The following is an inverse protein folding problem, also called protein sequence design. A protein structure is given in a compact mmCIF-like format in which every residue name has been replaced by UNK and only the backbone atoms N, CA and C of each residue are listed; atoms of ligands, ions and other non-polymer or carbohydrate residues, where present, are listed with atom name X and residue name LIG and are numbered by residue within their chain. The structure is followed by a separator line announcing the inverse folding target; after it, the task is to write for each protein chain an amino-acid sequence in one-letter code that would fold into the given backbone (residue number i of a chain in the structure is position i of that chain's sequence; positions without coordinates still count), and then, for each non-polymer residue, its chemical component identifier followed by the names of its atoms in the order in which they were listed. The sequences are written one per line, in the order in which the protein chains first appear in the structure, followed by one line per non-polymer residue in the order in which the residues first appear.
data_IF_202217804541
#
_entry.id   IF_202217804541
#
_cell.length_a   1.000
_cell.length_b   1.000
_cell.length_c   1.000
_cell.angle_alpha   90.00
_cell.angle_beta   90.00
_cell.angle_gamma   90.00
#
_symmetry.space_group_name_H-M   'P 1'
#
loop_
_entity.id
_entity.type
_entity.pdbx_description
1 polymer ?
#
# COMPACT_ATOMS: atom_id res chain seq x y z
N UNK A 1 5.61 20.37 18.62
CA UNK A 1 5.17 21.05 19.37
C UNK A 1 3.78 22.12 18.15
N UNK A 2 2.16 21.43 18.33
CA UNK A 2 1.83 22.28 17.00
C UNK A 2 1.33 23.68 17.23
N UNK A 3 1.75 24.79 16.38
CA UNK A 3 1.67 26.18 16.58
C UNK A 3 0.49 26.41 16.98
N UNK A 4 -0.17 27.05 17.87
CA UNK A 4 -1.28 27.94 18.28
C UNK A 4 -2.15 28.33 16.95
N UNK A 5 -3.68 27.94 16.85
CA UNK A 5 -3.73 28.29 15.56
C UNK A 5 -4.60 27.07 14.35
N UNK A 6 -3.34 26.06 14.61
CA UNK A 6 -3.49 25.05 13.71
C UNK A 6 -4.59 23.61 14.28
N UNK A 7 -5.76 23.76 13.86
CA UNK A 7 -6.50 22.48 14.96
C UNK A 7 -6.01 21.61 13.37
N UNK A 8 -5.57 20.62 13.79
CA UNK A 8 -5.41 19.13 13.11
C UNK A 8 -6.78 18.90 12.85
N UNK A 9 -7.85 18.88 11.40
CA UNK A 9 -9.02 18.47 11.45
C UNK A 9 -8.64 16.44 11.91
N UNK A 10 -9.91 16.55 12.48
CA UNK A 10 -10.09 15.04 13.25
C UNK A 10 -10.05 14.07 12.55
N UNK A 11 -9.02 12.69 12.70
CA UNK A 11 -8.24 11.60 12.60
C UNK A 11 -9.91 11.09 11.80
N UNK A 12 -10.20 10.44 10.28
CA UNK A 12 -11.54 9.67 10.61
C UNK A 12 -11.08 8.42 10.36
N UNK A 13 -11.65 7.71 11.93
CA UNK A 13 -10.98 6.07 11.87
C UNK A 13 -11.86 5.13 11.23
N UNK A 14 -12.96 5.79 10.28
CA UNK A 14 -13.52 4.72 9.80
C UNK A 14 -12.57 4.20 8.88
N UNK A 15 -13.45 2.65 8.70
CA UNK A 15 -12.83 1.24 8.18
C UNK A 15 -13.10 1.45 6.45
N UNK A 16 -12.96 0.54 5.91
CA UNK A 16 -13.36 0.06 4.53
C UNK A 16 -14.31 -1.73 4.66
N UNK A 17 -14.31 -1.85 5.98
CA UNK A 17 -15.03 -3.35 5.90
C UNK A 17 -15.81 -3.27 7.06
N UNK A 18 -16.37 -4.01 7.81
CA UNK A 18 -16.83 -4.31 8.83
C UNK A 18 -16.99 -6.06 9.03
N UNK A 19 -16.95 -6.95 10.27
CA UNK A 19 -16.97 -7.98 10.78
C UNK A 19 -18.37 -8.43 10.70
N UNK A 20 -18.78 -9.39 10.08
CA UNK A 20 -20.12 -10.12 10.03
C UNK A 20 -20.37 -11.29 10.85
N UNK A 21 -21.12 -11.20 12.11
CA UNK A 21 -21.20 -12.60 12.48
C UNK A 21 -22.24 -13.20 11.74
N UNK A 22 -21.55 -14.60 11.42
CA UNK A 22 -22.81 -15.80 10.99
C UNK A 22 -23.57 -16.53 12.56
N UNK A 23 -24.60 -17.17 11.89
CA UNK A 23 -25.34 -17.69 12.84
C UNK A 23 -25.18 -19.30 13.18
N UNK A 24 -23.73 -19.63 12.93
CA UNK A 24 -22.99 -20.37 13.56
C UNK A 24 -22.17 -20.45 14.42
N UNK A 25 -21.64 -18.82 14.86
CA UNK A 25 -20.95 -18.20 15.31
C UNK A 25 -19.35 -17.98 14.61
N UNK A 26 -19.26 -18.06 13.29
CA UNK A 26 -17.93 -17.54 12.18
C UNK A 26 -18.49 -16.49 12.49
N UNK A 27 -16.76 -16.28 11.71
CA UNK A 27 -16.49 -14.64 11.46
C UNK A 27 -15.86 -14.13 10.28
N UNK A 28 -16.98 -13.60 9.86
CA UNK A 28 -16.31 -13.03 7.83
C UNK A 28 -16.31 -11.55 8.05
N UNK A 29 -15.01 -11.41 7.32
CA UNK A 29 -13.97 -10.19 6.51
C UNK A 29 -13.94 -10.33 5.34
N UNK A 30 -14.45 -9.21 4.30
CA UNK A 30 -14.71 -8.93 3.15
C UNK A 30 -12.68 -8.47 3.52
N UNK A 31 -11.85 -9.05 2.53
CA UNK A 31 -10.75 -8.26 2.22
C UNK A 31 -10.05 -8.29 1.00
N UNK A 32 -9.36 -7.69 0.97
CA UNK A 32 -8.77 -6.79 -0.32
C UNK A 32 -7.40 -6.82 -0.46
N UNK A 33 -6.48 -7.73 -1.60
CA UNK A 33 -5.04 -7.61 -1.78
C UNK A 33 -4.97 -6.94 -3.03
N UNK A 34 -3.49 -6.36 -2.68
CA UNK A 34 -3.11 -5.47 -3.79
C UNK A 34 -1.63 -6.27 -4.78
N UNK A 35 -1.54 -6.34 -6.18
CA UNK A 35 0.00 -6.88 -6.72
C UNK A 35 0.79 -5.69 -7.14
N UNK A 36 2.16 -6.30 -6.91
CA UNK A 36 2.88 -6.76 -7.26
C UNK A 36 3.31 -6.97 -8.39
N UNK A 37 3.34 -6.59 -9.60
CA UNK A 37 3.91 -7.27 -10.60
C UNK A 37 5.28 -6.96 -11.26
N UNK A 38 6.49 -6.56 -10.47
CA UNK A 38 7.63 -5.98 -10.27
C UNK A 38 7.16 -5.45 -12.09
N UNK A 39 8.64 -5.68 -13.17
CA UNK A 39 8.38 -5.36 -14.40
C UNK A 39 7.69 -5.64 -15.14
N UNK A 40 6.34 -6.66 -14.99
CA UNK A 40 5.34 -6.82 -16.00
C UNK A 40 3.77 -6.31 -15.44
N UNK A 41 4.38 -5.24 -14.88
CA UNK A 41 3.55 -3.94 -14.94
C UNK A 41 3.33 -3.05 -15.76
N UNK A 42 4.28 -3.31 -16.93
CA UNK A 42 4.66 -2.11 -17.62
C UNK A 42 3.14 -3.01 -18.81
N UNK A 43 2.21 -2.28 -18.74
CA UNK A 43 1.13 -2.32 -19.92
C UNK A 43 1.66 -3.23 -21.43
N UNK A 44 0.90 -4.15 -21.74
CA UNK A 44 1.54 -4.93 -22.73
C UNK A 44 0.91 -3.82 -24.04
N UNK A 45 0.36 -3.31 -24.22
CA UNK A 45 0.10 -2.13 -26.19
C UNK A 45 -0.10 -0.71 -25.37
N UNK A 46 -0.76 -0.24 -24.06
CA UNK A 46 -0.54 1.26 -24.04
C UNK A 46 0.86 1.73 -23.77
N UNK A 47 1.49 2.40 -24.16
CA UNK A 47 2.70 3.03 -23.92
C UNK A 47 2.93 4.09 -22.93
N UNK A 48 3.65 3.88 -22.29
CA UNK A 48 3.79 4.52 -20.89
C UNK A 48 2.61 4.65 -20.14
N UNK A 49 2.39 3.36 -19.47
CA UNK A 49 1.22 2.64 -19.02
C UNK A 49 1.56 1.68 -18.25
N UNK A 50 1.66 1.29 -16.91
CA UNK A 50 1.50 0.45 -15.84
C UNK A 50 0.48 -0.01 -14.93
N UNK A 51 0.33 -1.14 -14.52
CA UNK A 51 -1.14 -1.60 -14.00
C UNK A 51 -0.90 -2.64 -12.51
N UNK A 52 -1.81 -2.83 -11.92
CA UNK A 52 -1.57 -3.26 -10.71
C UNK A 52 -2.87 -3.58 -10.66
N UNK A 53 -3.60 -4.64 -10.02
CA UNK A 53 -4.52 -5.07 -9.77
C UNK A 53 -5.03 -5.52 -8.49
N UNK A 54 -6.43 -5.47 -7.96
CA UNK A 54 -6.78 -5.53 -7.02
C UNK A 54 -7.66 -6.38 -6.51
N UNK A 55 -8.11 -7.71 -5.76
CA UNK A 55 -8.67 -8.66 -5.73
C UNK A 55 -9.25 -8.67 -4.48
N UNK A 56 -10.86 -9.21 -4.60
CA UNK A 56 -11.08 -8.72 -3.23
C UNK A 56 -11.46 -10.74 -2.75
N UNK A 57 -12.08 -10.93 -1.38
CA UNK A 57 -11.92 -11.77 -1.08
C UNK A 57 -12.69 -11.80 0.34
N UNK A 58 -13.65 -13.05 0.82
CA UNK A 58 -14.18 -12.90 2.02
C UNK A 58 -13.48 -14.07 2.74
N UNK A 59 -13.04 -13.59 3.72
CA UNK A 59 -12.02 -14.34 5.04
C UNK A 59 -13.30 -15.29 5.93
N UNK A 60 -13.47 -16.26 5.98
CA UNK A 60 -14.39 -16.76 7.17
C UNK A 60 -13.46 -17.66 8.25
N UNK A 61 -13.31 -16.79 9.58
CA UNK A 61 -12.83 -17.84 10.52
C UNK A 61 -14.13 -18.21 11.56
N UNK A 62 -13.67 -19.56 11.81
CA UNK A 62 -14.71 -20.14 12.69
C UNK A 62 -14.55 -19.76 13.91
N UNK A 63 -15.83 -19.90 14.98
CA UNK A 63 -15.93 -19.87 16.40
C UNK A 63 -14.84 -19.40 17.17
N UNK A 64 -14.17 -20.71 17.00
CA UNK A 64 -13.10 -21.09 18.14
C UNK A 64 -11.58 -20.54 17.50
N UNK A 65 -11.72 -19.87 16.43
CA UNK A 65 -10.48 -19.39 16.18
C UNK A 65 -9.11 -20.52 15.73
N UNK A 66 -10.42 -22.08 15.19
CA UNK A 66 -8.39 -22.69 15.14
C UNK A 66 -8.69 -23.10 13.73
N UNK A 67 -9.62 -22.25 12.89
CA UNK A 67 -9.52 -22.52 11.28
C UNK A 67 -10.14 -21.49 10.67
N UNK A 68 -9.69 -21.01 9.43
CA UNK A 68 -9.87 -20.14 8.86
C UNK A 68 -9.96 -20.36 6.97
N UNK A 69 -11.19 -19.89 6.30
CA UNK A 69 -11.32 -20.07 5.09
C UNK A 69 -11.12 -18.84 3.94
N UNK A 70 -10.74 -19.27 2.90
CA UNK A 70 -10.64 -18.07 1.80
C UNK A 70 -11.46 -18.36 0.72
N UNK A 71 -12.58 -17.41 -0.15
CA UNK A 71 -12.99 -17.69 -1.01
C UNK A 71 -12.86 -16.03 -1.81
N UNK A 72 -12.14 -16.33 -2.78
CA UNK A 72 -11.86 -15.14 -3.43
C UNK A 72 -12.99 -15.15 -4.61
N UNK A 73 -13.65 -13.67 -4.63
CA UNK A 73 -14.65 -13.11 -5.96
C UNK A 73 -13.79 -12.64 -7.35
N UNK A 74 -12.88 -14.01 -7.85
CA UNK A 74 -12.52 -13.36 -9.67
C UNK A 74 -13.75 -12.21 -10.41
N UNK A 75 -14.63 -12.47 -10.14
CA UNK A 75 -15.66 -11.18 -11.17
C UNK A 75 -15.40 -9.83 -10.80
N UNK A 76 -14.94 -9.77 -9.56
CA UNK A 76 -14.59 -8.12 -8.67
C UNK A 76 -13.41 -7.52 -8.90
N UNK A 77 -12.93 -7.99 -9.20
CA UNK A 77 -11.02 -7.75 -9.78
C UNK A 77 -11.01 -6.70 -10.08
N UNK A 78 -10.34 -5.45 -10.07
CA UNK A 78 -10.01 -4.37 -10.28
C UNK A 78 -8.66 -4.18 -10.76
N UNK A 79 -8.71 -3.32 -11.98
CA UNK A 79 -7.27 -2.69 -12.44
C UNK A 79 -7.03 -1.51 -12.12
N UNK A 80 -6.06 -1.43 -11.46
CA UNK A 80 -5.12 0.19 -11.68
C UNK A 80 -4.17 0.58 -12.60
N UNK A 81 -4.24 1.59 -12.80
CA UNK A 81 -3.36 2.12 -13.81
C UNK A 81 -2.93 3.48 -13.54
N UNK A 82 -1.38 3.70 -13.77
CA UNK A 82 -0.43 4.50 -13.49
C UNK A 82 0.54 5.54 -15.05
N UNK A 83 0.53 5.96 -15.23
CA UNK A 83 1.61 7.07 -16.32
C UNK A 83 2.92 7.56 -15.87
N UNK A 84 2.72 7.16 -14.53
CA UNK A 84 3.77 8.01 -13.94
C UNK A 84 4.95 7.24 -13.49
N UNK A 85 6.06 6.86 -14.00
CA UNK A 85 7.10 5.69 -13.73
C UNK A 85 8.48 6.67 -13.41
N UNK A 86 8.99 5.50 -12.27
CA UNK A 86 10.63 5.97 -11.86
C UNK A 86 11.55 4.74 -12.66
N UNK A 87 12.09 5.30 -13.76
CA UNK A 87 13.24 4.68 -14.27
C UNK A 87 12.59 3.70 -15.03
N UNK A 88 11.30 4.12 -15.61
CA UNK A 88 10.64 3.39 -16.70
C UNK A 88 9.90 1.87 -15.80
N UNK A 89 9.33 1.97 -14.74
CA UNK A 89 8.77 0.90 -13.31
C UNK A 89 8.10 2.02 -12.73
N UNK A 90 6.73 1.35 -12.14
CA UNK A 90 5.69 1.89 -11.88
C UNK A 90 4.56 0.97 -11.42
N UNK A 91 3.70 1.22 -11.16
CA UNK A 91 2.70 0.41 -10.13
C UNK A 91 3.26 -0.95 -10.03
N UNK A 92 4.30 -1.01 -8.99
CA UNK A 92 4.87 -2.18 -8.00
C UNK A 92 4.27 -1.82 -6.40
N UNK A 93 2.78 -1.97 -6.67
CA UNK A 93 2.18 -1.47 -5.46
C UNK A 93 2.04 -2.65 -4.07
N UNK A 94 3.29 -2.46 -3.24
CA UNK A 94 3.95 -3.00 -2.17
C UNK A 94 3.46 -3.13 -0.72
N UNK A 95 2.05 -3.01 -0.41
CA UNK A 95 1.39 -2.98 0.59
C UNK A 95 -0.12 -2.05 0.63
N UNK A 96 -0.71 -2.41 1.51
CA UNK A 96 -1.99 -1.99 1.31
C UNK A 96 -2.83 -1.42 2.74
N UNK A 97 -3.17 0.07 2.69
CA UNK A 97 -3.64 0.41 4.23
C UNK A 97 -4.76 1.60 4.17
N UNK A 98 -5.26 0.91 5.05
CA UNK A 98 -6.80 2.65 5.45
C UNK A 98 -6.52 3.16 6.53
N UNK A 99 -6.04 4.36 6.18
CA UNK A 99 -5.98 6.14 6.69
C UNK A 99 -6.78 7.32 5.94
N UNK A 100 -6.83 7.48 7.46
CA UNK A 100 -8.01 8.70 7.55
C UNK A 100 -9.21 8.70 6.18
N UNK A 101 -10.00 7.11 6.68
CA UNK A 101 -10.83 6.67 5.90
C UNK A 101 -10.61 6.41 4.08
N UNK A 102 -9.27 6.10 4.02
CA UNK A 102 -8.67 6.29 2.45
C UNK A 102 -8.58 4.86 2.18
N UNK A 103 -8.23 4.49 1.17
CA UNK A 103 -7.71 3.18 0.88
C UNK A 103 -6.09 3.11 0.17
N UNK A 104 -5.51 3.10 0.93
CA UNK A 104 -3.52 3.51 0.27
C UNK A 104 -2.93 2.39 -0.09
N UNK A 105 -2.15 2.50 -0.91
CA UNK A 105 -0.85 1.67 -1.62
C UNK A 105 -0.06 2.79 -1.70
N UNK A 106 1.33 1.68 -2.01
CA UNK A 106 2.51 2.73 -1.99
C UNK A 106 3.51 1.51 -3.53
N UNK A 107 3.77 2.62 -4.34
CA UNK A 107 4.70 2.09 -5.28
C UNK A 107 6.14 2.38 -4.95
N UNK A 108 6.86 1.21 -4.81
CA UNK A 108 8.21 0.74 -4.32
C UNK A 108 8.84 1.50 -5.29
N UNK A 109 8.76 1.93 -6.50
CA UNK A 109 9.58 2.56 -7.30
C UNK A 109 9.79 4.18 -7.77
N UNK A 110 8.27 4.77 -7.49
CA UNK A 110 8.19 5.87 -7.84
C UNK A 110 8.57 6.34 -6.23
N UNK A 111 7.82 5.60 -5.44
CA UNK A 111 7.88 5.80 -3.87
C UNK A 111 6.72 7.10 -3.77
N UNK A 112 5.93 7.02 -5.10
CA UNK A 112 4.15 7.70 -4.79
C UNK A 112 3.39 6.64 -4.07
N UNK A 113 2.37 7.15 -2.89
CA UNK A 113 1.51 7.15 -2.36
C UNK A 113 0.43 7.27 -3.10
N UNK A 114 -0.46 6.11 -3.79
CA UNK A 114 -1.80 6.64 -4.12
C UNK A 114 -2.97 6.33 -3.53
N UNK A 115 -3.87 7.41 -3.49
CA UNK A 115 -5.08 6.81 -2.66
C UNK A 115 -5.91 6.03 -3.80
N UNK A 116 -6.84 5.35 -3.72
CA UNK A 116 -7.48 4.40 -4.41
C UNK A 116 -9.08 4.49 -4.35
N UNK A 117 -9.59 4.88 -4.53
CA UNK A 117 -11.06 5.33 -5.18
C UNK A 117 -11.60 4.81 -6.31
N UNK A 118 -12.62 3.27 -5.86
CA UNK A 118 -13.61 2.53 -6.62
C UNK A 118 -11.97 2.11 -7.88
N UNK A 119 -11.92 1.94 -8.78
CA UNK A 119 -11.03 1.53 -10.24
C UNK A 119 -9.95 2.72 -10.43
N UNK A 120 -10.07 3.81 -9.73
CA UNK A 120 -8.62 4.74 -9.47
C UNK A 120 -7.19 4.58 -8.86
N UNK A 121 -6.32 4.84 -9.64
CA UNK A 121 -5.51 5.54 -8.37
C UNK A 121 -4.60 6.47 -8.51
N UNK A 122 -5.25 7.65 -7.62
CA UNK A 122 -4.93 8.91 -7.48
C UNK A 122 -3.55 9.08 -6.57
N UNK A 123 -2.71 9.59 -7.68
CA UNK A 123 -1.45 10.20 -6.62
C UNK A 123 -1.88 11.08 -5.45
N UNK A 124 -1.01 11.20 -4.06
CA UNK A 124 -1.27 11.80 -3.07
C UNK A 124 -0.42 12.32 -2.64
N UNK A 125 1.12 11.37 -1.98
CA UNK A 125 2.13 12.14 -1.88
C UNK A 125 3.38 11.31 -2.00
N UNK A 126 4.73 12.10 -2.68
CA UNK A 126 6.05 11.87 -2.68
C UNK A 126 6.32 11.28 -1.94
N UNK A 127 7.15 10.01 -1.75
CA UNK A 127 8.16 9.80 -1.18
C UNK A 127 9.91 9.74 -1.60
N UNK A 128 10.92 10.79 -1.12
CA UNK A 128 12.44 10.88 -1.68
C UNK A 128 12.94 9.41 -0.63
N UNK A 129 14.03 8.71 -1.30
CA UNK A 129 14.30 8.43 -0.27
C UNK A 129 15.25 8.47 0.67
N UNK A 130 15.58 7.58 1.86
CA UNK A 130 16.57 7.95 2.94
C UNK A 130 15.89 9.10 3.84
N UNK A 131 16.80 9.62 4.06
CA UNK A 131 16.28 10.59 5.47
C UNK A 131 15.78 12.08 4.61
N UNK A 132 15.34 11.98 3.08
CA UNK A 132 14.40 12.47 2.62
C UNK A 132 15.21 13.40 1.36
N UNK A 133 16.53 13.16 1.04
CA UNK A 133 17.49 14.19 0.21
C UNK A 133 17.94 13.66 -0.25
N UNK A 134 17.15 12.18 -1.31
CA UNK A 134 17.65 11.56 -2.45
C UNK A 134 16.66 12.21 -3.43
N UNK A 135 17.70 11.91 -5.00
CA UNK A 135 16.74 11.76 -6.23
C UNK A 135 15.90 11.36 -5.92
N UNK A 136 15.69 9.93 -6.05
CA UNK A 136 15.20 8.67 -6.48
C UNK A 136 14.05 8.44 -5.23
N UNK A 137 12.60 7.97 -5.84
CA UNK A 137 11.28 7.01 -4.57
C UNK A 137 12.30 6.45 -3.73
N UNK A 138 11.63 6.59 -2.53
CA UNK A 138 11.51 5.53 -1.59
C UNK A 138 11.15 4.30 -1.78
N UNK A 139 11.87 3.19 -1.60
CA UNK A 139 11.41 1.83 -1.90
C UNK A 139 10.25 1.49 -0.76
N UNK A 140 9.22 1.67 -0.71
CA UNK A 140 8.05 1.85 0.73
C UNK A 140 8.02 0.20 0.24
N UNK A 141 8.01 -0.23 1.52
CA UNK A 141 7.49 -2.27 1.47
C UNK A 141 6.37 -2.45 2.42
N UNK A 142 6.43 -1.48 3.35
CA UNK A 142 5.23 -1.58 3.78
C UNK A 142 4.76 -0.47 4.87
N UNK A 143 3.33 -0.42 5.59
CA UNK A 143 2.77 0.93 5.76
C UNK A 143 1.89 0.96 7.07
N UNK A 144 1.91 1.38 8.08
CA UNK A 144 1.23 1.39 9.08
C UNK A 144 0.42 2.39 9.79
N UNK A 145 -0.44 2.21 10.25
CA UNK A 145 -1.07 3.35 11.10
C UNK A 145 -1.07 3.52 12.58
N UNK A 146 -0.20 4.42 13.40
CA UNK A 146 -0.28 4.58 14.43
C UNK A 146 -0.57 5.95 15.29
N UNK A 147 -0.97 6.22 16.30
CA UNK A 147 -1.57 7.69 16.69
C UNK A 147 -2.16 8.71 15.99
N UNK A 148 -2.98 7.74 14.49
CA UNK A 148 -3.24 8.48 13.79
C UNK A 148 -2.44 9.44 12.64
N UNK A 149 -1.10 8.79 12.77
CA UNK A 149 0.25 8.69 11.55
C UNK A 149 0.06 7.67 10.45
N UNK A 150 0.51 8.22 9.32
CA UNK A 150 0.71 6.70 8.32
C UNK A 150 2.10 6.75 8.25
N UNK A 151 2.50 5.62 8.98
CA UNK A 151 4.22 5.24 8.75
C UNK A 151 4.26 4.15 7.77
N UNK A 152 5.31 4.69 6.86
CA UNK A 152 6.15 3.58 4.91
C UNK A 152 7.07 3.56 5.46
N UNK A 153 7.46 2.38 5.75
CA UNK A 153 9.15 1.90 5.33
C UNK A 153 9.57 1.15 4.73
N UNK A 154 10.74 0.85 4.50
CA UNK A 154 11.72 0.61 3.31
C UNK A 154 11.88 -1.25 3.60
N UNK A 155 12.87 -1.84 3.15
CA UNK A 155 13.46 -2.80 4.02
C UNK A 155 13.93 -3.13 5.11
N UNK A 156 14.24 -2.27 5.68
CA UNK A 156 14.69 -2.28 7.39
C UNK A 156 15.81 -3.04 7.32
N UNK A 157 16.97 -3.08 6.11
CA UNK A 157 18.57 -3.39 6.34
C UNK A 157 19.48 -2.29 5.04
N UNK A 158 20.39 -1.92 5.08
CA UNK A 158 21.60 -2.04 4.54
C UNK A 158 21.22 -2.21 3.26
N UNK A 159 21.19 -0.90 2.07
CA UNK A 159 21.26 -1.60 0.42
C UNK A 159 22.76 -1.58 0.03
N UNK A 160 22.76 -2.77 -0.73
CA UNK A 160 24.17 -3.68 -0.85
C UNK A 160 23.74 -4.16 -2.09
N UNK A 161 25.45 -3.49 -2.64
CA UNK A 161 25.01 -4.66 -4.11
C UNK A 161 24.90 -6.27 -4.32
N UNK A 162 24.63 -6.81 -5.55
CA UNK A 162 23.99 -8.00 -5.91
C UNK A 162 25.38 -9.18 -5.09
N UNK A 163 25.82 -8.26 -4.59
CA UNK A 163 27.32 -8.90 -4.06
C UNK A 163 27.35 -8.86 -2.76
N UNK A 164 26.28 -8.09 -2.02
CA UNK A 164 26.34 -8.01 -0.58
C UNK A 164 27.39 -6.68 0.17
N UNK A 165 27.49 -6.03 -0.88
CA UNK A 165 28.70 -5.03 -0.49
C UNK A 165 27.93 -3.67 -0.15
N UNK A 166 27.86 -3.01 1.15
CA UNK A 166 27.47 -1.81 1.51
C UNK A 166 27.63 -0.86 0.53
N UNK A 167 26.17 -0.25 0.76
CA UNK A 167 26.24 1.37 -0.44
C UNK A 167 25.62 2.56 0.56
N UNK A 168 24.50 2.06 1.09
CA UNK A 168 23.95 2.91 2.35
C UNK A 168 23.02 2.59 3.20
N UNK A 169 22.60 3.51 3.90
CA UNK A 169 21.13 2.75 5.18
C UNK A 169 19.54 3.45 4.69
N UNK A 170 20.01 3.91 3.66
CA UNK A 170 18.76 4.52 2.57
C UNK A 170 17.21 3.85 3.29
N UNK A 171 17.23 1.99 2.44
CA UNK A 171 16.00 1.85 3.19
C UNK A 171 15.82 1.38 4.62
N UNK A 172 16.41 1.96 5.38
CA UNK A 172 16.05 1.70 6.77
C UNK A 172 15.46 3.24 7.96
N UNK A 173 15.35 3.77 6.85
CA UNK A 173 14.68 5.22 7.02
C UNK A 173 13.24 4.69 7.01
N UNK A 174 12.11 5.54 7.60
CA UNK A 174 10.67 5.58 7.57
C UNK A 174 10.40 6.90 7.96
N UNK A 175 9.01 6.92 7.04
CA UNK A 175 8.25 8.25 6.41
C UNK A 175 7.43 8.28 7.36
N UNK A 176 6.82 9.24 7.92
CA UNK A 176 5.95 9.28 8.85
C UNK A 176 4.77 10.72 8.28
N UNK A 177 3.32 10.44 8.16
CA UNK A 177 2.44 11.78 7.76
C UNK A 177 1.67 11.79 8.99
#
# INVERSE_FOLDING_TARGET
MQKPGCYRRPYNTSQLGHEVLLADGSHQFRIMVVTDLDKSSKHPTEENQWQSFIEFGILTVNKDYTEASLQWNSNEQISLYSTIAGGGRSMELSDLVVFDGKLLSIDDRTGIIYRIEKDMAYPWIYLSDGAGNATKGFKGEWMTVKDGNLYVGGLGKEWTTTEGVFDNEDPMWIKVQ
#
